data_IF_355150797487
#
_entry.id   IF_355150797487
#
_cell.length_a   1.000
_cell.length_b   1.000
_cell.length_c   1.000
_cell.angle_alpha   90.00
_cell.angle_beta   90.00
_cell.angle_gamma   90.00
#
_symmetry.space_group_name_H-M   'P 1'
#
loop_
_entity.id
_entity.type
_entity.pdbx_description
1 polymer ?
#
# COMPACT_ATOMS: atom_id res chain seq x y z
N UNK A 1 -3.86 2.86 -17.87
CA UNK A 1 -3.84 3.75 -16.44
C UNK A 1 -1.86 3.36 -15.72
N UNK A 2 -1.63 4.62 -15.55
CA UNK A 2 -0.34 4.07 -14.32
C UNK A 2 -1.04 3.27 -13.05
N UNK A 3 -0.89 2.23 -12.72
CA UNK A 3 -1.35 1.86 -11.61
C UNK A 3 0.13 1.92 -10.58
N UNK A 4 -0.05 1.93 -9.29
CA UNK A 4 1.28 1.64 -8.36
C UNK A 4 1.85 0.57 -8.49
N UNK A 5 1.51 -0.84 -9.08
CA UNK A 5 2.46 -1.66 -9.54
C UNK A 5 3.77 -1.36 -11.30
N UNK A 6 3.34 -0.36 -11.83
CA UNK A 6 3.55 -0.23 -12.57
C UNK A 6 5.31 0.44 -12.32
N UNK A 7 5.12 1.40 -10.84
CA UNK A 7 6.30 1.93 -10.18
C UNK A 7 6.91 1.10 -9.61
N UNK A 8 6.36 0.39 -9.00
CA UNK A 8 7.03 -1.04 -8.26
C UNK A 8 7.91 -1.73 -9.26
N UNK A 9 7.59 -2.21 -10.46
CA UNK A 9 8.57 -2.47 -11.64
C UNK A 9 9.76 -1.91 -11.68
N UNK A 10 9.48 -0.36 -11.88
CA UNK A 10 10.77 0.68 -12.16
C UNK A 10 11.32 0.81 -11.01
N UNK A 11 11.11 0.79 -9.54
CA UNK A 11 11.97 0.85 -8.56
C UNK A 11 13.32 -0.55 -8.61
N UNK A 12 12.26 -2.03 -8.88
CA UNK A 12 13.46 -2.76 -9.04
C UNK A 12 14.04 -2.66 -9.57
N UNK A 13 14.15 -2.40 -11.48
CA UNK A 13 14.84 -2.25 -11.84
C UNK A 13 16.07 -0.94 -11.68
N UNK A 14 15.61 -0.28 -11.24
CA UNK A 14 16.56 0.86 -10.84
C UNK A 14 17.57 0.15 -9.44
N UNK A 15 16.94 -0.53 -8.68
CA UNK A 15 17.29 -1.56 -7.76
C UNK A 15 18.37 -2.39 -7.77
N UNK A 16 17.87 -3.31 -9.19
CA UNK A 16 18.95 -4.03 -10.05
C UNK A 16 20.03 -3.43 -10.64
N UNK A 17 19.95 -2.14 -10.71
CA UNK A 17 20.96 -1.62 -11.98
C UNK A 17 21.52 -0.49 -10.41
N UNK A 18 21.47 -0.89 -9.83
CA UNK A 18 22.28 0.41 -8.26
C UNK A 18 23.27 -0.74 -7.97
N UNK A 19 22.47 -2.43 -7.61
CA UNK A 19 23.48 -3.62 -7.44
C UNK A 19 24.44 -3.96 -8.21
N UNK A 20 24.30 -3.96 -9.61
CA UNK A 20 25.62 -4.28 -10.69
C UNK A 20 26.50 -3.12 -10.28
N UNK A 21 26.42 -1.64 -10.40
CA UNK A 21 26.62 -0.27 -10.17
C UNK A 21 27.76 -0.93 -9.01
N UNK A 22 27.45 -1.00 -7.96
CA UNK A 22 27.81 -1.71 -6.46
C UNK A 22 28.49 -2.73 -6.92
N UNK A 23 28.72 -3.80 -7.54
CA UNK A 23 29.59 -5.08 -7.64
C UNK A 23 30.80 -4.55 -8.77
N UNK A 24 30.79 -3.56 -9.81
CA UNK A 24 31.05 -3.44 -10.19
C UNK A 24 32.59 -2.17 -9.68
N UNK A 25 32.16 -1.24 -9.01
CA UNK A 25 33.01 -0.18 -7.96
C UNK A 25 33.67 -1.12 -6.90
N UNK A 26 32.89 -2.33 -6.09
CA UNK A 26 33.65 -3.18 -5.80
C UNK A 26 34.62 -3.55 -6.49
N UNK A 27 35.01 -4.17 -7.59
CA UNK A 27 35.74 -4.86 -8.67
C UNK A 27 37.29 -3.78 -8.42
N UNK A 28 36.34 -2.56 -8.94
CA UNK A 28 37.62 -1.66 -9.35
C UNK A 28 38.24 -1.10 -8.00
N UNK A 29 37.75 -1.11 -7.48
CA UNK A 29 38.39 -0.87 -5.41
C UNK A 29 39.61 -1.81 -5.14
N UNK A 30 39.03 -2.77 -5.42
CA UNK A 30 40.15 -3.83 -5.34
C UNK A 30 41.15 -3.79 -6.24
N UNK A 31 41.12 -4.06 -7.74
CA UNK A 31 42.15 -3.45 -7.96
C UNK A 31 42.82 -1.92 -7.94
N UNK A 32 42.22 -0.92 -7.68
CA UNK A 32 43.35 0.21 -7.17
C UNK A 32 43.95 -0.08 -5.94
N UNK A 33 43.58 -0.88 -4.98
CA UNK A 33 43.95 -1.27 -3.85
C UNK A 33 45.27 -2.02 -4.61
N UNK A 34 45.11 -2.74 -5.47
CA UNK A 34 46.59 -4.00 -5.75
C UNK A 34 47.11 -2.84 -6.07
N UNK A 35 46.90 -1.93 -7.09
CA UNK A 35 48.40 -1.21 -7.48
C UNK A 35 49.36 -0.28 -6.69
N UNK A 36 48.37 -0.26 -5.81
CA UNK A 36 48.63 1.00 -4.34
C UNK A 36 50.28 -0.22 -4.02
N UNK A 37 49.26 -1.40 -3.44
CA UNK A 37 50.33 -2.04 -2.81
C UNK A 37 51.41 -2.84 -3.48
N UNK A 38 51.84 -2.93 -4.56
CA UNK A 38 52.86 -3.51 -5.44
C UNK A 38 53.48 -2.00 -6.61
N UNK A 39 54.05 -1.33 -5.82
CA UNK A 39 55.53 -0.33 -6.50
C UNK A 39 56.27 -0.91 -7.15
N UNK A 40 56.26 -0.89 -8.30
CA UNK A 40 57.49 -0.99 -9.32
C UNK A 40 58.35 0.39 -9.03
N UNK A 41 59.57 0.53 -8.81
CA UNK A 41 60.39 2.34 -8.30
C UNK A 41 60.60 2.70 -9.39
N UNK A 42 60.60 3.93 -9.53
CA UNK A 42 61.70 4.95 -9.73
C UNK A 42 61.31 6.77 -9.74
N UNK A 43 61.97 7.26 -9.14
CA UNK A 43 61.74 9.14 -8.92
C UNK A 43 60.78 9.84 -8.69
N UNK A 44 61.30 10.73 -7.18
CA UNK A 44 60.67 11.23 -6.19
C UNK A 44 59.72 12.44 -6.78
N UNK A 45 59.08 12.71 -8.58
CA UNK A 45 58.12 12.94 -8.51
C UNK A 45 56.86 12.43 -9.34
N UNK A 46 57.17 11.04 -9.05
CA UNK A 46 56.11 9.91 -8.90
C UNK A 46 55.71 9.97 -7.88
N UNK A 47 56.53 9.66 -6.59
CA UNK A 47 55.80 9.25 -5.13
C UNK A 47 54.91 10.59 -4.91
N UNK A 48 54.90 12.08 -5.30
CA UNK A 48 54.20 13.30 -4.87
C UNK A 48 52.84 12.73 -5.59
N UNK A 49 52.97 12.57 -6.87
CA UNK A 49 51.65 12.16 -7.73
C UNK A 49 50.94 10.94 -6.99
N UNK A 50 51.55 10.12 -7.16
CA UNK A 50 51.09 8.76 -5.87
C UNK A 50 50.19 9.26 -4.72
N UNK A 51 51.02 9.93 -4.14
CA UNK A 51 50.42 10.40 -2.76
C UNK A 51 49.02 10.97 -2.81
N UNK A 52 48.89 11.49 -3.92
CA UNK A 52 47.52 12.91 -4.34
C UNK A 52 46.81 11.84 -5.01
N UNK A 53 47.39 10.55 -5.60
CA UNK A 53 46.00 9.89 -6.77
C UNK A 53 45.40 8.93 -5.65
N UNK A 54 46.72 8.11 -4.55
CA UNK A 54 45.71 7.46 -3.21
C UNK A 54 45.01 8.46 -2.69
N UNK A 55 44.77 9.59 -2.60
CA UNK A 55 44.23 10.74 -1.56
C UNK A 55 42.48 10.98 -1.99
N UNK A 56 42.93 11.26 -3.84
CA UNK A 56 41.91 11.38 -4.58
C UNK A 56 40.80 9.88 -4.66
N UNK A 57 41.66 9.19 -4.76
CA UNK A 57 40.83 7.61 -4.80
C UNK A 57 40.07 7.58 -3.68
N UNK A 58 40.48 7.29 -2.16
CA UNK A 58 39.99 6.99 -1.05
C UNK A 58 38.62 8.17 -0.94
N UNK A 59 38.54 9.56 -1.70
CA UNK A 59 37.91 10.53 -1.48
C UNK A 59 36.97 10.19 -2.46
N UNK A 60 37.03 9.90 -3.24
CA UNK A 60 35.93 9.31 -4.64
C UNK A 60 35.10 7.93 -3.82
N UNK A 61 36.17 6.88 -3.50
CA UNK A 61 35.32 6.05 -2.96
C UNK A 61 34.92 6.24 -1.18
N UNK A 62 34.91 7.38 -0.63
CA UNK A 62 33.87 7.20 0.32
C UNK A 62 32.67 8.31 -0.05
N UNK A 63 32.95 9.16 -1.15
CA UNK A 63 31.91 9.29 -1.96
C UNK A 63 30.63 8.75 -2.78
N UNK A 64 30.99 7.69 -3.18
CA UNK A 64 30.48 6.74 -3.63
C UNK A 64 30.01 5.53 -2.53
N UNK A 65 30.30 5.46 -1.04
CA UNK A 65 29.63 5.09 -0.21
C UNK A 65 28.86 5.80 0.45
N UNK A 66 28.93 7.12 0.48
CA UNK A 66 27.97 8.03 0.65
C UNK A 66 26.81 8.16 0.40
N UNK A 67 26.91 7.92 -1.40
CA UNK A 67 26.05 8.05 -2.26
C UNK A 67 25.27 6.96 -2.24
N UNK A 68 25.64 5.79 -2.11
CA UNK A 68 25.02 4.21 -1.39
C UNK A 68 23.93 4.02 -0.93
N UNK A 69 24.83 4.63 0.61
CA UNK A 69 23.86 5.22 1.13
C UNK A 69 22.63 6.01 1.60
N UNK A 70 22.55 6.84 1.10
CA UNK A 70 21.65 7.89 0.49
C UNK A 70 20.37 7.28 -0.86
N UNK A 71 21.16 6.42 -1.92
CA UNK A 71 20.26 5.67 -2.80
C UNK A 71 19.09 4.55 -1.99
N UNK A 72 20.01 3.95 -1.15
CA UNK A 72 19.37 2.69 -0.57
C UNK A 72 18.24 3.80 0.01
N UNK A 73 18.52 4.64 1.47
CA UNK A 73 17.42 5.57 1.83
C UNK A 73 16.56 6.01 0.97
N UNK A 74 16.68 6.08 -0.21
CA UNK A 74 15.84 6.73 -1.07
C UNK A 74 14.81 5.68 -1.53
N UNK A 75 15.61 4.30 -1.75
CA UNK A 75 14.88 3.03 -2.48
C UNK A 75 13.79 3.16 -1.38
N UNK A 76 13.80 2.86 -0.14
CA UNK A 76 13.50 2.48 0.90
C UNK A 76 12.26 3.04 1.22
N UNK A 77 12.75 4.84 1.32
CA UNK A 77 11.22 5.76 1.37
C UNK A 77 10.36 5.80 0.42
N UNK A 78 10.58 5.50 -1.29
CA UNK A 78 9.97 5.10 -2.41
C UNK A 78 9.28 3.90 -1.83
N UNK A 79 9.70 2.91 -1.68
CA UNK A 79 8.93 1.29 -1.77
C UNK A 79 7.87 1.80 -0.26
N UNK A 80 8.09 2.68 0.63
CA UNK A 80 7.36 2.95 1.92
C UNK A 80 6.06 3.76 1.39
N UNK A 81 6.65 4.70 0.34
CA UNK A 81 5.09 5.55 -0.42
C UNK A 81 4.36 4.88 -1.00
N UNK A 82 4.97 3.87 -2.25
CA UNK A 82 4.22 2.73 -2.98
C UNK A 82 3.06 2.11 -1.98
N UNK A 83 3.94 1.46 -1.23
CA UNK A 83 2.94 0.82 -0.35
C UNK A 83 1.98 1.65 0.54
N UNK A 84 2.23 3.18 0.60
CA UNK A 84 0.73 4.22 1.37
C UNK A 84 -0.22 3.93 0.35
N UNK A 85 0.45 4.56 -0.86
CA UNK A 85 -0.28 5.09 -2.23
C UNK A 85 -1.56 3.37 -2.65
N UNK A 86 -0.77 2.37 -2.59
CA UNK A 86 -1.60 1.16 -2.59
C UNK A 86 -2.74 0.75 -1.81
N UNK A 87 -2.30 1.22 -0.47
CA UNK A 87 -3.35 1.06 0.35
C UNK A 87 -4.66 2.13 0.32
N UNK A 88 -3.79 3.49 -0.09
CA UNK A 88 -4.91 4.68 -0.75
C UNK A 88 -5.85 4.08 -1.62
N UNK A 89 -5.42 3.57 -2.86
CA UNK A 89 -6.34 2.86 -3.82
C UNK A 89 -7.37 2.37 -3.30
N UNK A 90 -7.53 1.49 -2.19
CA UNK A 90 -7.84 0.23 -1.01
C UNK A 90 -9.01 1.20 -0.35
N UNK A 91 -8.55 2.35 0.39
CA UNK A 91 -9.24 2.63 1.15
C UNK A 91 -10.42 3.91 0.46
N UNK A 92 -10.40 4.83 -0.22
CA UNK A 92 -10.86 5.24 -1.32
C UNK A 92 -12.54 5.34 -1.42
N UNK A 93 -12.44 3.24 -1.27
CA UNK A 93 -13.89 2.86 -1.27
C UNK A 93 -14.65 3.06 0.17
N UNK A 94 -14.01 3.96 1.06
CA UNK A 94 -14.95 4.09 2.11
C UNK A 94 -16.08 4.90 1.94
N UNK A 95 -15.95 5.88 1.40
CA UNK A 95 -17.40 6.49 0.76
C UNK A 95 -18.49 5.78 0.09
N UNK A 96 -18.10 5.14 -0.79
CA UNK A 96 -19.24 3.93 -1.37
C UNK A 96 -19.83 2.94 -0.52
N UNK A 97 -18.62 2.62 0.89
CA UNK A 97 -19.03 2.30 1.62
C UNK A 97 -20.40 2.95 2.47
N UNK A 98 -19.85 4.33 2.50
CA UNK A 98 -20.78 5.34 3.37
C UNK A 98 -22.28 5.53 2.42
N UNK A 99 -22.17 5.63 0.97
CA UNK A 99 -23.55 5.43 0.37
C UNK A 99 -24.26 4.13 0.45
N UNK A 100 -23.50 2.75 0.59
CA UNK A 100 -24.16 1.70 0.99
C UNK A 100 -24.72 1.11 1.84
N UNK A 101 -24.14 1.84 3.22
CA UNK A 101 -24.82 2.02 4.56
C UNK A 101 -25.87 2.62 4.39
N UNK A 102 -26.20 3.22 3.76
CA UNK A 102 -27.60 4.77 3.37
C UNK A 102 -28.91 3.98 2.46
N UNK A 103 -27.79 3.10 1.76
CA UNK A 103 -29.41 2.10 1.07
C UNK A 103 -29.58 1.17 2.10
N UNK A 104 -28.64 0.28 2.80
CA UNK A 104 -29.26 -0.84 3.94
C UNK A 104 -30.19 -0.24 4.98
N UNK A 105 -29.66 1.19 5.28
CA UNK A 105 -30.69 1.98 6.20
C UNK A 105 -31.92 2.24 6.01
N UNK A 106 -32.11 2.69 4.99
CA UNK A 106 -33.37 3.12 4.10
C UNK A 106 -34.31 1.72 4.11
N UNK A 107 -33.86 0.57 4.38
CA UNK A 107 -34.29 -0.41 4.45
C UNK A 107 -35.25 -1.05 6.06
N UNK A 108 -34.71 0.13 7.13
CA UNK A 108 -34.77 -0.34 8.65
C UNK A 108 -35.50 0.92 8.63
N UNK A 109 -36.57 0.42 10.28
CA UNK A 109 -36.70 1.57 10.60
C UNK A 109 -35.41 2.46 11.75
N UNK A 110 -35.95 3.37 12.38
CA UNK A 110 -34.85 4.37 12.37
C UNK A 110 -34.05 3.41 14.26
N UNK A 111 -34.78 2.75 14.66
CA UNK A 111 -34.60 2.30 15.87
C UNK A 111 -33.69 0.72 15.69
N UNK A 112 -34.01 0.24 14.84
CA UNK A 112 -33.57 -1.10 14.11
C UNK A 112 -32.84 -0.78 13.69
N UNK A 113 -32.44 -0.02 13.11
CA UNK A 113 -30.27 0.63 12.23
C UNK A 113 -29.45 1.04 13.57
N UNK A 114 -30.54 1.66 14.27
CA UNK A 114 -29.67 1.92 15.19
C UNK A 114 -28.93 1.11 16.54
N UNK A 115 -30.01 -0.03 16.48
CA UNK A 115 -29.60 -1.06 17.35
C UNK A 115 -28.20 -2.13 16.43
N UNK A 116 -28.54 -2.14 14.90
CA UNK A 116 -27.79 -3.11 14.37
C UNK A 116 -26.74 -2.03 14.37
N UNK A 117 -26.21 -0.74 14.13
CA UNK A 117 -25.06 0.12 14.00
C UNK A 117 -24.49 -0.11 15.47
N UNK A 118 -24.96 -0.18 16.51
CA UNK A 118 -24.53 -0.50 18.22
C UNK A 118 -23.97 -2.07 18.24
N UNK A 119 -24.32 -2.92 17.98
CA UNK A 119 -24.35 -4.60 18.31
C UNK A 119 -22.78 -4.77 17.17
N UNK A 120 -22.70 -3.76 16.10
CA UNK A 120 -21.20 -4.24 14.93
C UNK A 120 -20.12 -2.91 15.82
N UNK A 121 -20.59 -2.25 16.17
CA UNK A 121 -19.61 -1.18 16.88
C UNK A 121 -19.22 -1.28 18.15
N UNK A 122 -20.12 -2.14 19.05
CA UNK A 122 -19.57 -2.83 20.14
C UNK A 122 -18.87 -3.98 19.39
N UNK A 123 -18.82 -4.80 18.80
CA UNK A 123 -18.22 -6.07 17.97
C UNK A 123 -16.96 -5.47 17.65
N UNK A 124 -16.71 -4.49 16.75
CA UNK A 124 -15.68 -4.03 16.24
C UNK A 124 -14.72 -2.83 17.65
N UNK A 125 -14.59 -2.59 18.48
CA UNK A 125 -14.65 -1.83 19.25
C UNK A 125 -13.49 -2.26 20.45
N UNK A 126 -14.26 -3.64 20.86
CA UNK A 126 -14.24 -4.87 21.54
C UNK A 126 -13.84 -6.36 21.23
N UNK A 127 -13.53 -6.45 20.41
CA UNK A 127 -14.03 -7.50 19.90
C UNK A 127 -14.41 -8.97 20.45
N UNK A 128 -15.49 -8.68 21.22
CA UNK A 128 -16.81 -9.56 21.83
C UNK A 128 -17.37 -9.78 20.89
N UNK A 129 -18.06 -11.10 20.56
CA UNK A 129 -18.89 -12.03 20.15
C UNK A 129 -20.22 -11.12 20.11
N UNK A 130 -21.42 -11.75 19.49
CA UNK A 130 -22.71 -10.89 18.99
C UNK A 130 -23.34 -11.75 20.56
N UNK A 131 -24.31 -10.92 20.75
CA UNK A 131 -25.30 -11.56 22.30
C UNK A 131 -26.08 -11.88 21.99
N UNK A 132 -26.83 -12.25 22.76
CA UNK A 132 -28.20 -13.73 22.43
C UNK A 132 -29.34 -12.72 22.28
N UNK A 133 -29.31 -11.23 22.65
CA UNK A 133 -30.52 -10.13 22.51
C UNK A 133 -30.09 -9.41 21.33
N UNK A 134 -28.99 -9.59 20.55
CA UNK A 134 -28.91 -9.03 19.42
C UNK A 134 -29.45 -9.69 18.11
N UNK A 135 -29.50 -10.75 18.47
CA UNK A 135 -29.78 -11.96 17.20
C UNK A 135 -31.11 -11.47 16.30
N UNK A 136 -32.16 -10.63 17.17
CA UNK A 136 -33.40 -9.97 16.47
C UNK A 136 -33.04 -9.24 15.23
N UNK A 137 -31.76 -8.28 15.66
CA UNK A 137 -31.50 -7.56 14.63
C UNK A 137 -30.45 -7.88 13.28
N UNK A 138 -29.46 -9.17 14.02
CA UNK A 138 -29.08 -9.45 12.92
C UNK A 138 -29.87 -10.23 12.10
N UNK A 139 -30.42 -11.14 12.38
CA UNK A 139 -31.97 -11.83 11.87
C UNK A 139 -32.33 -10.84 10.22
N UNK A 140 -32.71 -9.90 11.08
CA UNK A 140 -33.53 -8.72 10.13
C UNK A 140 -32.00 -8.09 9.40
N UNK A 141 -31.03 -8.12 9.72
CA UNK A 141 -30.24 -7.44 8.87
C UNK A 141 -29.61 -8.70 7.61
N UNK A 142 -29.67 -9.60 7.81
CA UNK A 142 -29.12 -10.64 7.48
C UNK A 142 -29.78 -11.56 6.38
N UNK A 143 -31.50 -10.73 6.29
CA UNK A 143 -32.77 -11.22 5.28
C UNK A 143 -32.40 -9.88 4.23
N UNK A 144 -31.91 -8.70 4.37
CA UNK A 144 -31.60 -7.62 3.86
C UNK A 144 -30.50 -7.53 3.00
N UNK A 145 -29.57 -8.18 3.31
CA UNK A 145 -27.80 -8.48 2.93
C UNK A 145 -28.07 -9.56 2.11
N UNK A 146 -28.94 -10.87 2.19
CA UNK A 146 -29.31 -11.60 1.33
C UNK A 146 -29.12 -11.46 0.41
N UNK A 147 -29.99 -9.90 -0.30
CA UNK A 147 -30.41 -10.13 -1.74
C UNK A 147 -29.43 -9.43 -2.67
N UNK A 148 -28.46 -9.46 -2.20
CA UNK A 148 -27.15 -8.17 -2.46
C UNK A 148 -26.11 -9.41 -2.29
N UNK A 149 -26.30 -10.54 -2.05
CA UNK A 149 -25.10 -11.34 -1.87
C UNK A 149 -24.27 -11.16 -0.44
N UNK A 150 -24.37 -10.59 0.35
CA UNK A 150 -23.70 -10.21 0.86
C UNK A 150 -23.69 -10.99 2.60
N UNK A 151 -22.87 -11.38 3.41
CA UNK A 151 -23.31 -12.01 4.73
C UNK A 151 -22.89 -11.11 5.56
N UNK A 152 -22.66 -11.12 6.91
CA UNK A 152 -22.41 -10.72 7.87
C UNK A 152 -20.98 -10.13 8.54
N UNK A 153 -20.11 -11.35 8.22
CA UNK A 153 -18.66 -11.46 8.26
C UNK A 153 -18.41 -9.84 7.30
N UNK A 154 -19.18 -10.06 5.56
CA UNK A 154 -18.41 -9.37 4.72
C UNK A 154 -18.96 -7.83 5.12
N UNK A 155 -20.05 -7.56 5.92
CA UNK A 155 -20.51 -6.82 6.35
C UNK A 155 -19.78 -5.61 7.27
N UNK A 156 -19.67 -6.68 8.06
CA UNK A 156 -18.49 -6.11 9.36
C UNK A 156 -16.85 -5.19 8.98
N UNK A 157 -16.33 -6.84 7.76
CA UNK A 157 -15.33 -5.74 7.23
C UNK A 157 -15.38 -4.51 6.30
N UNK A 158 -16.87 -4.01 5.60
CA UNK A 158 -16.93 -2.66 5.13
C UNK A 158 -17.06 -1.93 6.29
N UNK A 159 -17.60 -2.25 7.38
CA UNK A 159 -17.77 -1.09 8.46
C UNK A 159 -16.04 -1.18 8.95
N UNK A 160 -15.48 -2.01 8.86
CA UNK A 160 -14.22 -1.90 9.25
C UNK A 160 -13.29 -0.50 8.20
N UNK A 161 -13.27 -0.70 7.39
CA UNK A 161 -12.94 -0.03 5.86
C UNK A 161 -13.21 1.31 5.91
N UNK A 162 -14.85 0.95 6.51
CA UNK A 162 -15.31 2.84 6.81
C UNK A 162 -14.49 3.46 7.79
N UNK A 163 -14.28 2.79 8.62
CA UNK A 163 -13.26 3.27 10.10
C UNK A 163 -11.92 3.63 9.95
N UNK A 164 -11.04 2.73 9.05
CA UNK A 164 -9.75 2.87 8.86
C UNK A 164 -9.67 4.07 7.82
N UNK A 165 -10.42 4.06 6.75
CA UNK A 165 -10.06 5.16 6.30
C UNK A 165 -10.30 7.10 6.53
N UNK A 166 -8.73 7.40 6.65
CA UNK A 166 -8.63 8.70 6.79
C UNK A 166 -9.24 9.57 6.01
N UNK A 167 -9.24 11.06 6.17
CA UNK A 167 -9.54 12.00 4.92
C UNK A 167 -8.59 12.00 4.25
N UNK A 168 -7.43 11.64 4.24
CA UNK A 168 -6.53 11.67 3.49
C UNK A 168 -6.49 10.76 1.91
N UNK A 169 -7.48 9.98 2.39
CA UNK A 169 -7.45 8.61 1.23
C UNK A 169 -9.41 9.18 0.18
N UNK A 170 -9.87 10.41 0.69
CA UNK A 170 -10.80 10.65 -0.29
C UNK A 170 -10.90 10.51 -2.00
N UNK A 171 -11.63 10.16 -2.87
CA UNK A 171 -11.51 9.91 -3.76
C UNK A 171 -11.96 11.42 -5.04
N UNK A 172 -10.80 11.90 -5.04
CA UNK A 172 -10.75 13.34 -5.56
C UNK A 172 -11.41 13.33 -6.83
N UNK A 173 -11.87 12.14 -7.59
CA UNK A 173 -12.39 11.76 -8.85
C UNK A 173 -13.34 11.20 -8.80
N UNK A 174 -14.78 11.75 -9.61
CA UNK A 174 -16.06 11.41 -9.46
C UNK A 174 -15.87 9.86 -10.56
N UNK A 175 -16.26 9.00 -10.22
CA UNK A 175 -16.37 7.99 -11.22
C UNK A 175 -17.67 7.43 -10.95
N UNK A 176 -17.82 6.41 -12.28
CA UNK A 176 -19.44 5.82 -12.51
C UNK A 176 -18.79 4.31 -11.10
N UNK A 177 -20.08 3.66 -11.41
CA UNK A 177 -19.76 1.81 -10.77
C UNK A 177 -19.28 0.95 -11.57
N UNK A 178 -19.31 1.51 -12.71
CA UNK A 178 -18.87 0.55 -13.67
C UNK A 178 -17.45 0.68 -13.64
N UNK A 179 -16.89 1.81 -13.75
CA UNK A 179 -15.50 2.26 -13.54
C UNK A 179 -14.97 1.71 -12.41
N UNK A 180 -15.66 1.78 -11.20
CA UNK A 180 -15.09 1.37 -10.28
C UNK A 180 -14.96 -0.52 -9.71
N UNK A 181 -15.89 -0.54 -10.11
CA UNK A 181 -16.06 -2.21 -10.54
C UNK A 181 -14.96 -2.71 -11.21
N UNK A 182 -14.40 -1.71 -12.52
CA UNK A 182 -13.31 -1.90 -13.20
C UNK A 182 -12.00 -2.00 -12.55
N UNK A 183 -11.61 -1.28 -11.60
CA UNK A 183 -10.64 -0.66 -10.66
C UNK A 183 -10.44 -1.62 -9.34
N UNK A 184 -11.79 -2.32 -9.23
CA UNK A 184 -11.24 -3.29 -8.28
C UNK A 184 -10.74 -4.24 -8.66
N UNK A 185 -10.02 -4.19 -10.17
CA UNK A 185 -9.88 -5.89 -10.38
C UNK A 185 -7.91 -5.59 -10.57
N UNK A 186 -7.68 -4.19 -9.92
CA UNK A 186 -6.47 -4.08 -9.62
C UNK A 186 -5.91 -5.09 -8.33
N UNK A 187 -4.70 -5.16 -8.16
CA UNK A 187 -4.06 -6.04 -7.24
C UNK A 187 -4.20 -5.27 -5.63
N UNK A 188 -4.50 -5.99 -4.65
CA UNK A 188 -4.77 -5.40 -3.32
C UNK A 188 -3.60 -5.55 -2.53
N UNK A 189 -3.49 -5.13 -1.43
CA UNK A 189 -2.09 -5.04 -0.70
C UNK A 189 -2.38 -6.90 0.16
N UNK A 190 -1.35 -7.53 -0.05
CA UNK A 190 -2.15 -9.01 1.06
C UNK A 190 -2.70 -8.63 2.30
N UNK A 191 -2.49 -7.29 3.06
CA UNK A 191 -3.29 -7.07 4.26
C UNK A 191 -4.59 -6.12 3.75
N UNK A 192 -4.76 -6.18 2.91
CA UNK A 192 -6.55 -5.31 2.54
C UNK A 192 -7.11 -6.83 1.45
N UNK A 193 -6.56 -7.66 0.70
CA UNK A 193 -6.98 -8.60 -0.60
C UNK A 193 -8.45 -8.87 0.19
N UNK A 194 -8.81 -9.41 1.41
CA UNK A 194 -9.78 -9.59 1.79
C UNK A 194 -11.40 -8.82 1.71
N UNK A 195 -10.75 -7.28 1.38
CA UNK A 195 -11.99 -6.57 1.23
C UNK A 195 -12.50 -6.68 -0.07
N UNK A 196 -11.78 -7.38 -1.22
CA UNK A 196 -12.02 -7.04 -2.66
C UNK A 196 -13.58 -7.69 -2.60
N UNK A 197 -13.91 -9.36 -2.39
CA UNK A 197 -14.98 -9.33 -2.59
C UNK A 197 -16.26 -8.46 -2.08
N UNK A 198 -16.11 -8.30 -0.64
CA UNK A 198 -17.06 -7.08 -0.18
C UNK A 198 -17.67 -5.87 -0.95
N UNK A 199 -16.24 -5.54 -1.21
CA UNK A 199 -15.92 -4.22 -2.14
C UNK A 199 -16.95 -4.39 -3.51
N UNK A 200 -16.59 -5.33 -4.34
CA UNK A 200 -17.06 -6.05 -5.40
C UNK A 200 -18.57 -6.06 -5.09
N UNK A 201 -19.23 -6.91 -4.43
CA UNK A 201 -20.21 -7.18 -3.89
C UNK A 201 -21.73 -6.01 -3.51
N UNK A 202 -20.90 -5.18 -2.94
CA UNK A 202 -21.21 -3.69 -2.85
C UNK A 202 -21.62 -2.72 -3.70
N UNK A 203 -20.62 -2.84 -4.57
CA UNK A 203 -21.12 -1.89 -5.87
C UNK A 203 -21.70 -2.63 -7.13
N UNK A 204 -21.91 -4.19 -7.00
CA UNK A 204 -23.18 -4.37 -7.67
C UNK A 204 -24.54 -4.25 -6.73
N UNK A 205 -24.18 -4.31 -5.91
CA UNK A 205 -25.50 -3.62 -4.55
C UNK A 205 -25.56 -2.31 -5.09
N UNK A 206 -25.28 -1.49 -5.00
CA UNK A 206 -25.01 0.06 -5.75
C UNK A 206 -25.89 0.05 -6.74
N UNK A 207 -25.55 -0.84 -7.96
CA UNK A 207 -26.09 -0.82 -9.21
C UNK A 207 -27.41 -1.20 -8.95
N UNK A 208 -27.82 -1.92 -8.39
CA UNK A 208 -29.10 -2.75 -8.19
C UNK A 208 -30.14 -1.71 -7.78
N UNK A 209 -29.84 -1.05 -6.56
CA UNK A 209 -30.44 -0.46 -6.22
C UNK A 209 -30.83 0.82 -6.56
N UNK A 210 -30.09 1.36 -7.62
CA UNK A 210 -29.77 3.14 -8.39
C UNK A 210 -30.79 2.85 -9.56
N UNK A 211 -30.86 1.33 -10.47
CA UNK A 211 -31.68 1.21 -10.99
C UNK A 211 -33.39 1.21 -11.08
#
# INVERSE_FOLDING_TARGET
>A
MENVDTYYRELNTFEARDLSLKKSLKVKKELLNNIFKNPEEEEGAWIKQKDDVENISKHIVLIAKQKDEIINDTFALTESALKLLKRKEVLCYRDKVGDFNNEVKKRFTRDDWGEIMSVFNRKINTNKNFRKVDEKYLIKLKVVLKEVDIDLEEFELLLRLKRTGNYEFYQDKAKTLDQEIEDLEISFPEELEYFKSPLKKLLLALKVWYS
#
